data_IF_077461165992
#
_entry.id   IF_077461165992
#
_cell.length_a   1.000
_cell.length_b   1.000
_cell.length_c   1.000
_cell.angle_alpha   90.00
_cell.angle_beta   90.00
_cell.angle_gamma   90.00
#
_symmetry.space_group_name_H-M   'P 1'
#
loop_
_entity.id
_entity.type
_entity.pdbx_description
1 polymer ?
#
# COMPACT_ATOMS: atom_id res chain seq x y z
N UNK A 1 22.87 -20.86 -4.56
CA UNK A 1 21.50 -20.61 -4.12
C UNK A 1 20.72 -19.81 -3.48
N UNK A 2 19.85 -19.16 -4.04
CA UNK A 2 19.31 -17.71 -3.48
C UNK A 2 18.53 -18.01 -2.35
N UNK A 3 19.08 -17.63 -1.16
CA UNK A 3 18.65 -17.93 0.07
C UNK A 3 17.36 -17.29 0.02
N UNK A 4 15.62 -18.18 0.39
CA UNK A 4 15.02 -17.99 0.50
C UNK A 4 14.72 -16.73 2.05
N UNK A 5 13.98 -15.45 1.22
CA UNK A 5 13.07 -14.73 2.82
C UNK A 5 11.93 -15.37 3.67
N UNK A 6 11.73 -15.10 4.30
CA UNK A 6 10.03 -15.77 4.79
C UNK A 6 9.77 -14.79 4.48
N UNK A 7 8.36 -14.61 4.57
CA UNK A 7 7.28 -13.89 4.52
C UNK A 7 7.49 -12.66 5.76
N UNK A 8 7.57 -13.03 7.04
CA UNK A 8 8.13 -12.41 8.00
C UNK A 8 9.29 -11.58 7.63
N UNK A 9 10.54 -11.91 7.66
CA UNK A 9 11.49 -11.22 7.62
C UNK A 9 11.65 -10.27 5.85
N UNK A 10 10.77 -10.38 5.19
CA UNK A 10 10.62 -9.42 4.21
C UNK A 10 9.47 -8.66 4.67
N UNK A 11 8.58 -8.33 5.71
CA UNK A 11 7.71 -7.63 6.11
C UNK A 11 8.30 -7.16 7.26
N UNK A 12 9.23 -7.42 8.34
CA UNK A 12 10.24 -6.64 9.18
C UNK A 12 10.59 -5.55 8.28
N UNK A 13 11.46 -6.10 7.17
CA UNK A 13 12.29 -5.24 6.25
C UNK A 13 11.44 -4.01 5.83
N UNK A 14 10.78 -4.64 5.02
CA UNK A 14 9.41 -3.05 4.68
C UNK A 14 9.29 -2.02 6.01
N UNK A 15 8.69 -2.75 7.16
CA UNK A 15 8.54 -1.84 8.29
C UNK A 15 9.23 -1.00 8.67
N UNK A 16 10.89 -1.49 8.58
CA UNK A 16 12.07 -0.73 8.73
C UNK A 16 11.93 0.73 7.99
N UNK A 17 12.04 0.25 6.36
CA UNK A 17 12.05 1.30 5.78
C UNK A 17 11.39 2.11 6.29
N UNK A 18 10.07 2.09 6.33
CA UNK A 18 8.88 2.93 6.62
C UNK A 18 9.56 3.39 7.58
N UNK A 19 9.89 2.96 8.43
CA UNK A 19 10.33 4.07 10.30
C UNK A 19 11.40 4.46 10.06
N UNK A 20 12.38 4.47 9.25
CA UNK A 20 13.49 5.28 8.50
C UNK A 20 12.90 6.47 8.03
N UNK A 21 11.85 6.04 6.86
CA UNK A 21 11.55 7.26 6.19
C UNK A 21 10.84 8.53 6.90
N UNK A 22 9.64 7.95 8.22
CA UNK A 22 9.22 8.40 8.82
C UNK A 22 10.23 9.31 9.62
N UNK A 23 11.53 8.68 10.28
CA UNK A 23 12.74 9.91 11.10
C UNK A 23 12.52 10.61 10.36
N UNK A 24 12.85 10.71 8.92
CA UNK A 24 13.31 11.35 7.96
C UNK A 24 12.34 12.83 7.46
N UNK A 25 10.92 12.49 7.86
CA UNK A 25 9.93 13.56 7.58
C UNK A 25 10.00 13.99 8.61
N UNK A 26 9.88 13.50 9.85
CA UNK A 26 9.73 14.35 11.37
C UNK A 26 11.39 15.20 11.47
N UNK A 27 12.04 15.12 10.44
CA UNK A 27 13.72 15.52 10.95
C UNK A 27 13.73 16.86 9.88
N UNK A 28 12.71 17.13 9.08
CA UNK A 28 11.90 17.92 8.14
C UNK A 28 11.00 18.86 8.81
N UNK A 29 10.16 18.40 9.88
CA UNK A 29 8.85 19.13 10.49
C UNK A 29 7.40 18.57 10.03
N UNK A 30 7.34 17.33 8.81
CA UNK A 30 6.41 17.24 8.33
C UNK A 30 5.98 15.89 9.30
N UNK A 31 5.31 15.97 10.28
CA UNK A 31 4.72 15.26 11.63
C UNK A 31 3.70 14.28 10.97
N UNK A 32 2.80 14.85 9.91
CA UNK A 32 1.54 13.86 9.49
C UNK A 32 2.24 13.32 8.51
N UNK A 33 3.12 13.15 7.61
CA UNK A 33 3.42 12.28 6.70
C UNK A 33 4.23 11.65 7.62
N UNK A 34 5.41 11.66 8.38
CA UNK A 34 6.07 10.68 9.10
C UNK A 34 4.97 10.16 10.27
N UNK A 35 3.75 10.33 10.64
CA UNK A 35 2.67 9.68 11.45
C UNK A 35 2.21 8.43 10.69
N UNK A 36 1.76 8.81 9.46
CA UNK A 36 1.52 7.90 8.33
C UNK A 36 2.22 7.10 7.93
N UNK A 37 3.86 7.44 7.60
CA UNK A 37 4.21 6.56 7.22
C UNK A 37 5.07 5.43 8.57
N UNK A 38 4.70 5.82 10.14
CA UNK A 38 4.86 4.25 11.18
C UNK A 38 3.48 3.49 11.15
N UNK A 39 2.42 3.47 9.96
CA UNK A 39 1.51 3.06 10.09
C UNK A 39 1.75 2.25 9.00
N UNK A 40 2.55 2.41 8.39
CA UNK A 40 2.51 1.76 6.99
C UNK A 40 3.19 0.64 6.75
N UNK A 41 2.75 -0.38 5.80
CA UNK A 41 3.05 -1.98 6.09
C UNK A 41 3.20 -2.10 4.13
N UNK A 42 3.32 -3.35 4.22
CA UNK A 42 3.34 -3.95 2.95
C UNK A 42 2.17 -4.35 2.34
N UNK A 43 0.89 -4.41 3.25
CA UNK A 43 -0.41 -4.41 3.12
C UNK A 43 -0.31 -2.90 2.22
N UNK A 44 -0.27 -1.58 3.21
CA UNK A 44 -0.53 -0.47 2.71
C UNK A 44 0.04 -0.18 1.06
N UNK A 45 0.75 -0.63 0.95
CA UNK A 45 1.61 -0.33 -0.52
C UNK A 45 0.38 -0.59 -1.63
N UNK A 46 0.25 -2.15 -0.92
CA UNK A 46 -0.71 -2.89 -1.97
C UNK A 46 -2.18 -2.07 -2.27
N UNK A 47 -2.41 -1.59 -0.98
CA UNK A 47 -3.76 -1.04 -1.10
C UNK A 47 -3.90 0.33 -2.05
N UNK A 48 -2.63 1.36 -1.71
CA UNK A 48 -2.29 2.52 -2.64
C UNK A 48 -1.95 2.45 -4.03
N UNK A 49 -1.58 0.80 -4.29
CA UNK A 49 -1.28 0.65 -5.74
C UNK A 49 -2.47 0.41 -6.52
N UNK A 50 -3.23 -0.47 -5.98
CA UNK A 50 -4.81 -1.09 -6.40
C UNK A 50 -5.52 0.82 -6.64
N UNK A 51 -5.24 1.62 -5.48
CA UNK A 51 -6.53 2.81 -5.73
C UNK A 51 -5.92 3.79 -6.89
N UNK A 52 -4.69 3.23 -6.64
CA UNK A 52 -3.68 4.36 -8.06
C UNK A 52 -3.98 3.87 -9.05
N UNK A 53 -4.40 2.51 -9.54
CA UNK A 53 -4.66 1.92 -10.72
C UNK A 53 -6.52 2.25 -10.93
N UNK A 54 -7.30 2.00 -9.97
CA UNK A 54 -8.64 2.63 -10.14
C UNK A 54 -8.61 3.89 -10.61
N UNK A 55 -8.35 4.98 -10.19
CA UNK A 55 -7.84 6.10 -10.21
C UNK A 55 -7.85 6.52 -11.49
N UNK A 56 -6.59 5.73 -12.09
CA UNK A 56 -6.18 6.38 -13.50
C UNK A 56 -7.08 5.19 -14.64
N UNK A 57 -7.78 5.06 -13.97
CA UNK A 57 -8.84 4.70 -14.84
C UNK A 57 -8.84 2.78 -15.58
N UNK A 58 -7.98 2.05 -14.56
CA UNK A 58 -7.76 0.55 -15.31
C UNK A 58 -9.28 0.05 -14.84
N UNK A 59 -9.06 -0.95 -15.88
CA UNK A 59 -10.26 -1.80 -15.80
C UNK A 59 -10.94 -2.53 -14.49
N UNK A 60 -11.85 -2.64 -14.35
CA UNK A 60 -12.02 -3.78 -12.47
C UNK A 60 -11.50 -5.07 -12.98
N UNK A 61 -11.91 -5.94 -13.53
CA UNK A 61 -11.50 -7.01 -14.33
C UNK A 61 -9.79 -7.11 -14.08
N UNK A 62 -8.87 -6.36 -14.52
CA UNK A 62 -7.67 -6.09 -14.41
C UNK A 62 -7.21 -5.49 -13.20
N UNK A 63 -7.72 -4.80 -12.17
CA UNK A 63 -7.69 -5.10 -10.98
C UNK A 63 -7.95 -5.64 -10.24
N UNK A 64 -8.84 -6.73 -10.60
CA UNK A 64 -9.13 -7.73 -9.95
C UNK A 64 -7.76 -9.08 -10.16
N UNK A 65 -7.59 -9.22 -11.52
CA UNK A 65 -6.44 -9.93 -11.74
C UNK A 65 -4.75 -9.86 -10.71
N UNK A 66 -4.34 -8.51 -11.02
CA UNK A 66 -3.50 -7.53 -10.25
C UNK A 66 -3.43 -7.85 -8.50
N UNK A 67 -4.84 -7.95 -8.40
CA UNK A 67 -4.96 -8.37 -6.67
C UNK A 67 -5.36 -9.66 -6.33
N UNK A 68 -5.22 -10.99 -7.33
CA UNK A 68 -5.42 -11.62 -7.41
C UNK A 68 -6.86 -11.99 -6.74
N UNK A 69 -7.99 -11.52 -6.45
CA UNK A 69 -8.91 -11.41 -5.46
C UNK A 69 -9.69 -12.56 -6.58
N UNK A 70 -10.36 -13.69 -5.91
CA UNK A 70 -11.46 -14.70 -6.36
C UNK A 70 -12.93 -13.58 -6.46
N UNK A 71 -13.42 -12.99 -5.61
CA UNK A 71 -14.08 -12.02 -5.96
C UNK A 71 -14.13 -10.94 -5.89
N UNK A 72 -15.02 -10.14 -7.25
CA UNK A 72 -14.78 -8.89 -7.80
C UNK A 72 -15.73 -8.31 -7.17
N UNK A 73 -16.18 -7.76 -6.33
CA UNK A 73 -17.07 -7.64 -4.96
C UNK A 73 -15.83 -6.79 -4.52
N UNK A 74 -14.82 -7.43 -3.71
CA UNK A 74 -13.99 -6.89 -2.85
C UNK A 74 -12.87 -6.09 -3.58
N UNK A 75 -12.55 -6.13 -5.04
CA UNK A 75 -11.76 -4.94 -5.89
C UNK A 75 -12.62 -3.73 -6.07
N UNK A 76 -13.97 -3.78 -6.35
CA UNK A 76 -15.12 -3.12 -6.31
C UNK A 76 -14.46 -1.56 -5.26
N UNK A 77 -14.53 -1.66 -4.21
CA UNK A 77 -13.99 -1.35 -3.12
C UNK A 77 -12.88 -0.83 -3.66
N UNK A 78 -12.23 -0.52 -4.23
CA UNK A 78 -11.27 0.71 -4.81
C UNK A 78 -12.10 1.77 -6.34
N UNK A 79 -12.97 1.00 -6.82
CA UNK A 79 -13.30 2.41 -7.23
C UNK A 79 -14.63 3.21 -6.81
N UNK A 80 -15.11 3.23 -5.26
CA UNK A 80 -15.08 3.83 -4.51
C UNK A 80 -14.83 4.45 -3.62
N UNK A 81 -13.85 4.19 -3.37
CA UNK A 81 -12.49 5.07 -2.77
C UNK A 81 -12.26 6.69 -3.61
N UNK A 82 -12.88 6.79 -4.71
CA UNK A 82 -12.48 8.18 -5.36
C UNK A 82 -13.98 9.19 -4.89
N UNK A 83 -14.85 8.64 -4.53
CA UNK A 83 -15.86 9.17 -4.43
C UNK A 83 -16.43 10.42 -2.80
N UNK A 84 -15.59 9.39 -2.35
CA UNK A 84 -15.71 9.80 -0.56
C UNK A 84 -14.43 10.14 0.19
N UNK A 85 -14.05 10.82 1.27
CA UNK A 85 -13.39 11.69 1.74
C UNK A 85 -12.09 11.61 1.09
N UNK A 86 -11.94 13.12 0.95
CA UNK A 86 -10.81 14.03 1.46
C UNK A 86 -11.54 15.35 2.20
#
# INVERSE_FOLDING_TARGET
ELVRITDEAASEAIKAIFADAARAADAQGDGDTAATLRQASAHWLRHSMLTNHANNGVQLKTLQDTAGHANIATTAAYLHKTDNER
#
